data_IF_562448918443
#
_entry.id   IF_562448918443
#
_cell.length_a   1.000
_cell.length_b   1.000
_cell.length_c   1.000
_cell.angle_alpha   90.00
_cell.angle_beta   90.00
_cell.angle_gamma   90.00
#
_symmetry.space_group_name_H-M   'P 1'
#
loop_
_entity.id
_entity.type
_entity.pdbx_description
1 polymer ?
#
# COMPACT_ATOMS: atom_id res chain seq x y z
N UNK A 1 40.10 8.54 7.77
CA UNK A 1 39.61 10.27 7.59
C UNK A 1 38.06 10.30 7.08
N UNK A 2 36.96 10.42 7.42
CA UNK A 2 35.95 10.03 6.50
C UNK A 2 35.71 11.87 6.05
N UNK A 3 35.10 11.68 4.61
CA UNK A 3 34.58 12.95 4.26
C UNK A 3 32.86 13.07 4.43
N UNK A 4 32.25 14.33 4.90
CA UNK A 4 31.29 14.51 5.18
C UNK A 4 30.43 14.69 3.62
N UNK A 5 28.80 13.98 3.86
CA UNK A 5 28.04 13.63 2.52
C UNK A 5 27.53 15.65 3.10
N UNK A 6 27.04 15.98 1.26
CA UNK A 6 26.31 16.73 1.42
C UNK A 6 24.51 16.46 1.46
N UNK A 7 23.95 17.11 2.36
CA UNK A 7 22.60 17.24 2.42
C UNK A 7 22.29 18.09 1.38
N UNK A 8 21.48 18.20 0.58
CA UNK A 8 20.90 19.17 -0.53
C UNK A 8 19.42 19.64 0.08
N UNK A 9 19.28 20.20 1.49
CA UNK A 9 17.91 20.94 1.97
C UNK A 9 17.17 21.92 0.62
N UNK A 10 15.96 21.23 0.32
CA UNK A 10 14.87 22.12 -0.35
C UNK A 10 14.32 22.74 0.84
N UNK A 11 14.23 23.71 0.32
CA UNK A 11 13.98 24.40 1.75
C UNK A 11 12.52 25.55 0.78
N UNK A 12 11.34 24.93 1.02
CA UNK A 12 9.85 26.05 0.55
C UNK A 12 9.79 27.15 1.93
N UNK A 13 10.00 28.32 1.44
CA UNK A 13 9.74 29.54 2.14
C UNK A 13 7.94 29.82 1.96
N UNK A 14 7.24 29.52 2.64
CA UNK A 14 5.94 29.87 3.25
C UNK A 14 5.81 30.81 4.79
N UNK A 15 6.05 32.25 4.36
CA UNK A 15 5.79 33.67 5.33
C UNK A 15 4.11 33.39 6.22
N UNK A 16 4.44 33.00 7.42
CA UNK A 16 3.01 33.16 8.08
C UNK A 16 3.57 33.35 9.43
N UNK A 17 3.66 34.47 10.78
CA UNK A 17 4.63 34.16 11.70
C UNK A 17 4.05 33.81 12.79
N UNK A 18 4.37 33.43 14.19
CA UNK A 18 3.85 34.21 15.31
C UNK A 18 4.03 32.39 15.85
N UNK A 19 4.80 32.24 16.91
CA UNK A 19 4.91 31.19 18.13
C UNK A 19 5.54 29.68 18.10
N UNK A 20 6.27 29.87 19.41
CA UNK A 20 7.15 28.49 19.66
C UNK A 20 6.75 27.54 19.81
N UNK A 21 7.11 26.70 19.55
CA UNK A 21 6.93 25.15 19.97
C UNK A 21 7.06 24.37 18.83
N UNK A 22 8.31 23.40 19.23
CA UNK A 22 8.55 21.88 18.78
C UNK A 22 8.67 21.55 17.08
N UNK A 23 9.44 21.87 16.86
CA UNK A 23 9.88 20.99 15.15
C UNK A 23 9.21 19.14 15.67
N UNK A 24 7.91 19.30 15.15
CA UNK A 24 7.80 17.49 14.72
C UNK A 24 8.50 17.51 13.47
N UNK A 25 9.58 16.74 13.62
CA UNK A 25 10.24 16.06 12.93
C UNK A 25 8.95 14.68 12.13
N UNK A 26 8.60 14.81 11.56
CA UNK A 26 7.65 13.70 11.16
C UNK A 26 8.45 12.87 10.16
N UNK A 27 9.54 11.73 10.97
CA UNK A 27 9.97 11.02 10.32
C UNK A 27 8.97 9.75 10.09
N UNK A 28 8.05 9.76 8.63
CA UNK A 28 7.89 8.28 8.16
C UNK A 28 8.38 7.51 8.07
N UNK A 29 8.82 6.84 9.31
CA UNK A 29 10.15 6.05 9.30
C UNK A 29 8.14 4.54 9.47
N UNK A 30 7.96 4.26 8.51
CA UNK A 30 7.67 2.86 7.65
C UNK A 30 7.99 1.53 8.60
N UNK A 31 8.02 1.97 9.89
CA UNK A 31 8.56 0.76 10.77
C UNK A 31 7.26 -0.07 10.94
N UNK A 32 6.68 -0.95 10.19
CA UNK A 32 5.62 -2.20 10.64
C UNK A 32 6.77 -3.33 11.17
N UNK A 33 5.55 -3.16 12.72
CA UNK A 33 6.92 -3.82 13.89
C UNK A 33 6.60 -5.35 13.02
N UNK A 34 7.99 -5.67 13.42
CA UNK A 34 8.47 -7.25 13.18
C UNK A 34 7.01 -7.96 13.93
N UNK A 35 6.60 -8.36 13.20
CA UNK A 35 4.99 -9.52 13.59
C UNK A 35 6.44 -10.79 13.98
N UNK A 36 6.65 -11.34 14.73
CA UNK A 36 7.47 -12.54 15.01
C UNK A 36 6.19 -13.66 14.90
N UNK A 37 6.87 -13.85 13.27
CA UNK A 37 5.94 -15.18 12.94
C UNK A 37 7.07 -16.50 12.70
N UNK A 38 8.00 -16.02 13.89
CA UNK A 38 9.32 -17.31 14.11
C UNK A 38 8.59 -18.45 14.13
N UNK A 39 7.35 -18.86 15.36
CA UNK A 39 6.77 -20.30 15.81
C UNK A 39 6.00 -20.61 14.32
N UNK A 40 5.57 -20.46 13.26
CA UNK A 40 4.78 -20.92 12.13
C UNK A 40 5.89 -20.89 11.07
N UNK A 41 6.56 -20.54 10.49
CA UNK A 41 7.50 -21.64 9.40
C UNK A 41 8.75 -21.31 9.69
N UNK A 42 8.77 -22.66 10.78
CA UNK A 42 9.87 -23.27 10.90
C UNK A 42 10.21 -24.22 9.82
N UNK A 43 9.48 -24.08 8.60
CA UNK A 43 10.34 -25.14 6.94
C UNK A 43 11.23 -23.53 6.03
N UNK A 44 12.13 -23.80 5.10
CA UNK A 44 12.57 -23.13 4.43
C UNK A 44 11.56 -23.15 3.20
N UNK A 45 10.73 -23.39 2.98
CA UNK A 45 9.20 -23.23 2.10
C UNK A 45 8.68 -23.28 2.56
N UNK A 46 7.48 -22.52 3.03
CA UNK A 46 6.39 -22.48 3.16
C UNK A 46 5.34 -21.39 2.83
N UNK A 47 4.69 -21.44 3.17
CA UNK A 47 3.25 -20.09 2.74
C UNK A 47 2.19 -20.55 3.42
N UNK A 48 1.85 -19.18 4.48
CA UNK A 48 0.62 -19.42 5.13
C UNK A 48 -0.08 -18.13 4.91
N UNK A 49 -1.70 -17.91 4.98
CA UNK A 49 -2.41 -17.16 4.31
C UNK A 49 -3.33 -16.41 5.81
N UNK A 50 -3.81 -15.06 5.56
CA UNK A 50 -4.44 -14.47 6.74
C UNK A 50 -4.87 -13.11 6.44
N UNK A 51 -6.23 -13.28 6.55
CA UNK A 51 -7.42 -11.90 5.83
C UNK A 51 -7.01 -11.98 4.02
N UNK A 52 -5.82 -10.49 3.94
CA UNK A 52 -5.89 -10.39 2.93
C UNK A 52 -4.44 -10.58 2.27
N UNK A 53 -3.99 -10.92 3.31
CA UNK A 53 -2.21 -11.22 3.30
C UNK A 53 -2.09 -13.00 2.74
N UNK A 54 -1.11 -13.19 2.19
CA UNK A 54 -0.34 -14.16 1.99
C UNK A 54 1.43 -14.18 2.38
N UNK A 55 1.80 -14.60 3.09
CA UNK A 55 3.48 -14.91 3.62
C UNK A 55 3.72 -15.92 3.21
N UNK A 56 4.65 -16.14 2.35
CA UNK A 56 5.55 -16.58 1.83
C UNK A 56 7.10 -16.61 2.35
N UNK A 57 7.61 -17.96 2.70
CA UNK A 57 8.77 -18.19 3.24
C UNK A 57 9.81 -18.64 2.28
N UNK A 58 10.87 -18.14 1.88
CA UNK A 58 11.89 -18.34 0.82
C UNK A 58 13.19 -18.54 1.28
N UNK A 59 13.62 -19.49 2.08
CA UNK A 59 14.42 -19.76 2.91
C UNK A 59 14.91 -18.94 3.77
N UNK A 60 13.77 -18.58 4.58
CA UNK A 60 14.27 -17.91 5.62
C UNK A 60 14.36 -15.92 5.07
N UNK A 61 13.63 -15.61 4.04
CA UNK A 61 13.08 -14.55 3.63
C UNK A 61 11.78 -14.90 3.26
N UNK A 62 11.28 -13.62 3.91
CA UNK A 62 9.77 -13.21 4.50
C UNK A 62 9.00 -12.52 3.49
N UNK A 63 8.38 -12.83 2.37
CA UNK A 63 7.72 -12.05 1.21
C UNK A 63 6.07 -11.85 1.42
N UNK A 64 5.72 -10.96 1.13
CA UNK A 64 4.44 -10.94 1.45
C UNK A 64 3.72 -10.52 0.13
N UNK A 65 2.73 -11.16 -0.59
CA UNK A 65 1.60 -10.45 -1.74
C UNK A 65 0.06 -10.41 -1.05
N UNK A 66 -0.53 -9.88 -2.02
CA UNK A 66 -1.88 -10.23 -1.98
C UNK A 66 -2.75 -11.23 -1.83
N UNK A 67 -3.92 -11.86 -0.99
CA UNK A 67 -4.19 -13.25 -0.79
C UNK A 67 -6.31 -12.84 -1.56
N UNK A 68 -6.52 -13.46 -2.30
CA UNK A 68 -7.84 -13.64 -2.24
C UNK A 68 -8.32 -15.34 -2.11
N UNK A 69 -9.46 -15.40 -1.16
CA UNK A 69 -9.84 -16.56 -1.55
C UNK A 69 -10.96 -16.94 -3.13
N UNK A 70 -10.73 -18.15 -3.30
CA UNK A 70 -11.50 -18.61 -4.74
C UNK A 70 -12.85 -18.40 -4.72
N UNK A 71 -13.63 -18.18 -3.53
CA UNK A 71 -14.88 -18.05 -3.33
C UNK A 71 -15.14 -16.74 -2.88
N UNK A 72 -14.51 -15.60 -2.86
CA UNK A 72 -14.43 -14.62 -2.46
C UNK A 72 -14.56 -13.80 -3.53
N UNK A 73 -16.23 -13.28 -3.34
CA UNK A 73 -16.87 -12.03 -4.18
C UNK A 73 -16.22 -10.89 -3.54
N UNK A 74 -15.77 -10.13 -5.28
CA UNK A 74 -15.40 -8.82 -5.19
C UNK A 74 -16.43 -7.73 -4.33
N UNK A 75 -16.79 -7.65 -3.30
CA UNK A 75 -17.65 -6.76 -2.71
C UNK A 75 -17.49 -5.41 -2.96
N UNK A 76 -16.74 -5.06 -3.58
CA UNK A 76 -16.69 -3.19 -3.36
C UNK A 76 -17.77 -3.16 -4.70
N UNK A 77 -18.19 -1.47 -4.01
CA UNK A 77 -19.28 -0.60 -4.56
C UNK A 77 -18.85 -0.51 -5.57
N UNK A 78 -20.30 -0.70 -6.62
CA UNK A 78 -20.02 -0.12 -7.88
C UNK A 78 -20.59 1.39 -8.27
N UNK A 79 -19.87 1.90 -9.09
CA UNK A 79 -19.67 3.42 -9.51
C UNK A 79 -21.10 4.31 -9.44
N UNK A 80 -22.03 2.93 -10.39
CA UNK A 80 -23.19 3.70 -10.56
C UNK A 80 -24.71 3.71 -9.18
N UNK A 81 -23.79 2.80 -8.03
CA UNK A 81 -24.56 2.86 -7.06
C UNK A 81 -25.09 4.12 -6.19
N UNK A 82 -26.09 4.24 -5.70
CA UNK A 82 -27.11 5.18 -4.91
C UNK A 82 -26.08 5.71 -4.14
N UNK A 83 -24.49 5.97 -3.86
CA UNK A 83 -23.56 6.88 -2.57
C UNK A 83 -23.04 8.05 -3.20
N UNK A 84 -22.64 8.99 -2.34
CA UNK A 84 -22.23 10.65 -2.93
C UNK A 84 -20.90 9.60 -3.19
N UNK A 85 -20.45 10.42 -4.30
CA UNK A 85 -19.56 10.74 -5.38
C UNK A 85 -18.07 10.46 -4.82
N UNK A 86 -17.64 11.52 -3.56
CA UNK A 86 -16.16 11.50 -3.02
C UNK A 86 -16.17 9.65 -2.22
N UNK A 87 -16.82 8.99 -2.17
CA UNK A 87 -16.97 7.81 -1.10
C UNK A 87 -16.76 6.86 -2.31
N UNK A 88 -17.15 6.58 -3.63
CA UNK A 88 -16.93 6.04 -4.24
C UNK A 88 -15.73 6.62 -5.00
N UNK A 89 -15.80 7.79 -5.64
CA UNK A 89 -14.08 8.36 -6.05
C UNK A 89 -12.86 8.19 -5.52
N UNK A 90 -13.06 7.45 -3.79
CA UNK A 90 -12.30 7.08 -3.30
C UNK A 90 -11.67 5.73 -3.17
N UNK A 91 -12.40 4.72 -3.75
CA UNK A 91 -12.63 4.22 -3.32
C UNK A 91 -10.95 3.20 -4.04
N UNK A 92 -11.18 3.12 -5.18
CA UNK A 92 -9.60 3.13 -6.00
C UNK A 92 -8.49 3.02 -5.66
N UNK A 93 -8.14 5.01 -5.06
CA UNK A 93 -6.84 5.18 -4.18
C UNK A 93 -6.87 3.99 -2.72
N UNK A 94 -7.98 3.76 -2.24
CA UNK A 94 -7.69 2.91 -1.52
C UNK A 94 -7.31 1.62 -1.10
N UNK A 95 -7.63 1.20 -2.01
CA UNK A 95 -7.51 -0.34 -2.52
C UNK A 95 -5.71 0.12 -3.12
N UNK A 96 -5.65 1.01 -3.99
CA UNK A 96 -3.61 0.97 -4.30
C UNK A 96 -2.74 0.88 -3.41
N UNK A 97 -3.46 1.77 -2.16
CA UNK A 97 -2.78 2.13 -0.75
C UNK A 97 -2.93 0.84 -0.13
N UNK A 98 -3.49 0.50 -0.14
CA UNK A 98 -3.75 -1.36 0.71
C UNK A 98 -2.82 -2.58 -0.06
N UNK A 99 -2.66 -2.70 -1.62
CA UNK A 99 -1.77 -3.27 -1.64
C UNK A 99 -0.39 -3.28 -2.02
N UNK A 100 -0.12 -1.69 -1.83
CA UNK A 100 0.92 -0.91 -1.90
C UNK A 100 1.46 -1.47 0.37
N UNK A 101 0.66 -1.89 0.72
CA UNK A 101 1.07 -1.79 2.09
C UNK A 101 1.16 -3.35 2.03
N UNK A 102 1.03 -4.40 1.65
CA UNK A 102 0.94 -5.84 1.78
C UNK A 102 1.82 -5.98 0.73
N UNK A 103 2.13 -5.81 -0.22
CA UNK A 103 3.09 -6.02 -1.19
C UNK A 103 4.64 -5.37 -0.93
N UNK A 104 5.40 -6.40 -0.53
CA UNK A 104 6.97 -5.92 -0.46
C UNK A 104 7.05 -5.53 -1.26
N UNK A 105 7.84 -6.07 -2.30
CA UNK A 105 8.26 -6.37 -3.73
C UNK A 105 7.69 -5.48 -4.74
N UNK A 106 8.61 -4.63 -5.20
CA UNK A 106 8.00 -2.92 -5.96
C UNK A 106 7.28 -3.54 -7.76
N UNK A 107 8.53 -4.75 -8.21
CA UNK A 107 7.72 -5.30 -9.33
C UNK A 107 5.88 -5.77 -9.25
N UNK A 108 5.82 -6.85 -8.42
CA UNK A 108 4.91 -7.56 -8.00
C UNK A 108 3.76 -6.79 -7.82
N UNK A 109 4.04 -5.30 -6.55
CA UNK A 109 3.70 -4.23 -6.14
C UNK A 109 2.68 -3.79 -7.62
N UNK A 110 3.31 -3.30 -8.31
CA UNK A 110 3.04 -2.98 -9.44
C UNK A 110 2.37 -3.70 -9.85
N UNK A 111 2.17 -4.67 -10.73
CA UNK A 111 1.51 -5.73 -11.17
C UNK A 111 0.42 -6.34 -10.63
N UNK A 112 0.34 -6.00 -9.50
CA UNK A 112 -0.78 -5.99 -8.01
C UNK A 112 -1.77 -5.01 -8.40
N UNK A 113 -1.21 -3.86 -8.14
CA UNK A 113 -1.56 -2.90 -8.56
C UNK A 113 -2.80 -2.07 -9.73
N UNK A 114 -1.87 -2.97 -10.88
CA UNK A 114 -2.37 -2.79 -12.42
C UNK A 114 -3.54 -4.01 -12.29
N UNK A 115 -3.49 -5.03 -12.07
CA UNK A 115 -4.59 -6.01 -11.92
C UNK A 115 -5.64 -5.38 -11.07
N UNK A 116 -5.75 -4.90 -10.04
CA UNK A 116 -6.82 -4.05 -9.33
C UNK A 116 -7.54 -3.42 -10.26
N UNK A 117 -6.71 -2.20 -10.14
CA UNK A 117 -7.02 -1.24 -11.25
C UNK A 117 -7.87 -1.30 -12.42
N UNK A 118 -7.54 -2.53 -13.39
CA UNK A 118 -7.55 -2.83 -14.37
C UNK A 118 -8.82 -3.65 -14.73
N UNK A 119 -8.76 -4.41 -13.69
CA UNK A 119 -9.42 -5.55 -13.76
C UNK A 119 -10.80 -4.97 -12.90
N UNK A 120 -10.34 -5.20 -11.69
CA UNK A 120 -11.61 -5.45 -10.24
C UNK A 120 -11.86 -3.68 -10.25
N UNK A 121 -11.60 -2.53 -10.72
CA UNK A 121 -12.45 -1.95 -10.90
C UNK A 121 -13.29 -1.62 -12.34
N UNK A 122 -12.68 -1.90 -13.36
CA UNK A 122 -13.01 -2.06 -14.40
C UNK A 122 -14.67 -2.89 -14.39
N UNK A 123 -14.52 -3.88 -13.37
CA UNK A 123 -15.79 -4.58 -13.36
C UNK A 123 -16.95 -3.65 -12.36
N UNK A 124 -16.55 -3.00 -12.37
CA UNK A 124 -17.41 -1.94 -11.38
C UNK A 124 -18.12 -0.74 -11.85
N UNK A 125 -17.51 -0.57 -13.63
CA UNK A 125 -17.93 0.83 -13.87
C UNK A 125 -17.35 2.13 -13.60
N UNK A 126 -16.20 1.77 -12.83
CA UNK A 126 -15.28 2.97 -12.43
C UNK A 126 -14.73 3.39 -13.61
N UNK A 127 -15.05 5.12 -14.09
CA UNK A 127 -14.37 5.76 -14.68
C UNK A 127 -12.86 5.77 -14.95
N UNK A 128 -11.96 5.78 -15.82
CA UNK A 128 -10.42 5.71 -16.30
C UNK A 128 -9.92 7.63 -15.33
N UNK A 129 -10.26 7.87 -15.86
CA UNK A 129 -10.20 9.14 -14.44
C UNK A 129 -10.10 8.89 -12.83
N UNK A 130 -10.98 8.23 -12.74
CA UNK A 130 -10.84 7.85 -10.76
C UNK A 130 -10.17 6.54 -10.45
N UNK A 131 -10.00 5.92 -11.76
CA UNK A 131 -8.65 4.60 -11.96
C UNK A 131 -7.50 5.76 -11.90
N UNK A 132 -6.95 6.36 -12.78
CA UNK A 132 -5.56 6.41 -13.13
C UNK A 132 -5.11 7.70 -12.16
N UNK A 133 -6.15 8.51 -11.45
CA UNK A 133 -6.18 9.92 -10.80
C UNK A 133 -4.58 10.23 -9.58
N UNK A 134 -3.89 9.01 -9.60
CA UNK A 134 -2.32 8.84 -8.82
C UNK A 134 -1.34 8.06 -9.42
N UNK A 135 -1.50 7.35 -10.61
CA UNK A 135 -0.25 6.18 -10.95
C UNK A 135 0.94 7.41 -11.23
#
# INVERSE_FOLDING_TARGET
MVLPGKDTSITCSSSCGGGGGSSRVVTSSRSIKAVTISNLLGKPESQSTFLDVQVVNNNGALQTDTFKKKTDRKTLLRFDSYHPEHVKSSIPQRQDTRVRRIVQDEELCWMRCTEMLQSHMQDREYPVSVRESRM
#
